data_IF_885510448376
#
_entry.id   IF_885510448376
#
_cell.length_a   1.000
_cell.length_b   1.000
_cell.length_c   1.000
_cell.angle_alpha   90.00
_cell.angle_beta   90.00
_cell.angle_gamma   90.00
#
_symmetry.space_group_name_H-M   'P 1'
#
loop_
_entity.id
_entity.type
_entity.pdbx_description
1 polymer ?
#
# COMPACT_ATOMS: atom_id res chain seq x y z
N UNK A 1 15.18 -5.24 20.51
CA UNK A 1 15.09 -6.16 19.16
C UNK A 1 13.91 -7.24 19.78
N UNK A 2 13.82 -7.41 18.21
CA UNK A 2 12.49 -8.61 17.79
C UNK A 2 11.41 -8.81 19.04
N UNK A 3 9.94 -8.26 18.40
CA UNK A 3 9.09 -9.13 18.64
C UNK A 3 8.02 -9.46 17.37
N UNK A 4 8.66 -10.15 16.59
CA UNK A 4 8.01 -10.77 15.48
C UNK A 4 6.66 -10.85 15.58
N UNK A 5 5.41 -10.59 14.10
CA UNK A 5 4.11 -11.02 14.11
C UNK A 5 3.15 -10.87 15.72
N UNK A 6 2.52 -10.17 15.88
CA UNK A 6 1.00 -10.89 16.46
C UNK A 6 0.53 -11.38 15.53
N UNK A 7 0.92 -12.82 15.41
CA UNK A 7 0.04 -13.70 14.59
C UNK A 7 -1.45 -13.82 14.28
N UNK A 8 -1.89 -13.99 12.98
CA UNK A 8 -2.88 -14.32 12.13
C UNK A 8 -4.44 -13.57 12.78
N UNK A 9 -4.20 -11.84 12.44
CA UNK A 9 -5.77 -11.35 12.31
C UNK A 9 -5.02 -9.92 11.74
N UNK A 10 -4.00 -10.17 10.72
CA UNK A 10 -3.26 -8.85 9.90
C UNK A 10 -3.12 -9.22 8.77
N UNK A 11 -4.50 -9.34 7.94
CA UNK A 11 -4.60 -9.10 6.62
C UNK A 11 -4.61 -7.98 6.39
N UNK A 12 -3.04 -7.48 6.44
CA UNK A 12 -2.22 -6.29 6.52
C UNK A 12 -2.67 -4.94 5.54
N UNK A 13 -2.79 -4.35 6.49
CA UNK A 13 -3.25 -2.80 5.88
C UNK A 13 -2.17 -2.57 4.40
N UNK A 14 -1.36 -3.31 4.22
CA UNK A 14 -0.63 -3.25 3.58
C UNK A 14 -1.26 -3.97 2.26
N UNK A 15 -1.75 -4.78 2.05
CA UNK A 15 -2.31 -5.69 1.19
C UNK A 15 -3.60 -4.84 0.73
N UNK A 16 -4.46 -3.90 1.42
CA UNK A 16 -5.44 -3.28 1.16
C UNK A 16 -4.80 -1.78 0.66
N UNK A 17 -3.83 -1.24 1.18
CA UNK A 17 -3.02 -0.31 0.26
C UNK A 17 -2.39 -0.59 -0.71
N UNK A 18 -2.11 -1.91 -1.03
CA UNK A 18 -1.44 -2.38 -2.61
C UNK A 18 -3.37 -2.34 -3.56
N UNK A 19 -4.00 -3.26 -2.81
CA UNK A 19 -4.63 -3.31 -4.20
C UNK A 19 -5.76 -1.59 -4.20
N UNK A 20 -5.70 -0.52 -3.40
CA UNK A 20 -6.10 0.25 -3.78
C UNK A 20 -5.39 1.21 -4.73
N UNK A 21 -3.97 0.95 -4.01
CA UNK A 21 -2.97 1.72 -5.36
C UNK A 21 -3.02 1.13 -7.13
N UNK A 22 -3.08 0.37 -7.00
CA UNK A 22 -3.30 -0.62 -8.46
C UNK A 22 -4.46 -0.46 -8.78
N UNK A 23 -5.56 -0.25 -8.13
CA UNK A 23 -6.81 0.08 -8.95
C UNK A 23 -7.07 1.64 -9.49
N UNK A 24 -6.37 2.29 -8.46
CA UNK A 24 -5.60 3.61 -8.61
C UNK A 24 -5.47 4.11 -10.17
N UNK A 25 -3.95 3.01 -10.21
CA UNK A 25 -3.19 3.02 -11.54
C UNK A 25 -3.66 2.10 -12.37
N UNK A 26 -4.67 1.81 -12.41
CA UNK A 26 -5.51 1.03 -13.63
C UNK A 26 -6.53 1.44 -13.66
N UNK A 27 -7.22 1.98 -12.88
CA UNK A 27 -8.61 3.02 -13.48
C UNK A 27 -8.28 4.19 -14.31
N UNK A 28 -7.58 4.78 -13.41
CA UNK A 28 -7.08 6.20 -13.92
C UNK A 28 -5.59 6.71 -14.70
N UNK A 29 -5.61 7.39 -15.27
CA UNK A 29 -4.33 7.85 -16.20
C UNK A 29 -3.56 8.47 -15.28
N UNK A 30 -3.06 7.82 -13.73
CA UNK A 30 -2.43 8.42 -13.06
C UNK A 30 -0.94 7.39 -12.89
N UNK A 31 0.42 8.32 -13.45
CA UNK A 31 1.86 8.14 -13.20
C UNK A 31 2.23 7.49 -11.89
N UNK A 32 1.34 7.93 -10.96
CA UNK A 32 1.79 7.62 -9.32
C UNK A 32 0.56 8.11 -8.55
N UNK A 33 0.83 7.25 -7.41
CA UNK A 33 -0.46 7.88 -6.42
C UNK A 33 0.41 7.24 -5.44
N UNK A 34 0.12 7.39 -3.67
CA UNK A 34 -0.07 7.54 -2.84
C UNK A 34 -1.26 7.57 -1.75
N UNK A 35 -1.20 5.66 -1.15
CA UNK A 35 -1.82 5.67 -0.27
C UNK A 35 -1.66 5.82 1.26
N UNK A 36 -2.16 6.61 1.90
CA UNK A 36 -2.33 5.95 3.53
C UNK A 36 -3.06 5.52 4.32
N UNK A 37 -3.03 4.60 5.01
CA UNK A 37 -4.13 4.25 6.38
C UNK A 37 -3.86 3.86 7.49
N UNK A 38 -4.59 4.53 8.23
CA UNK A 38 -4.66 4.50 9.87
C UNK A 38 -5.14 4.05 10.65
N UNK A 39 -4.63 2.82 11.09
CA UNK A 39 -5.61 2.59 12.10
C UNK A 39 -5.10 3.07 13.68
N UNK A 40 -6.14 3.54 14.48
CA UNK A 40 -6.08 4.38 15.35
C UNK A 40 -6.35 3.13 16.35
N UNK A 41 -5.78 3.43 17.58
CA UNK A 41 -6.02 2.27 18.90
C UNK A 41 -5.69 1.28 18.36
N UNK A 42 -4.63 0.12 17.65
CA UNK A 42 -4.11 -1.02 17.36
C UNK A 42 -3.40 -1.62 18.09
N UNK A 43 -2.82 -0.39 19.54
CA UNK A 43 -1.70 -0.76 19.94
C UNK A 43 -2.03 -0.15 21.08
N UNK A 44 -2.19 -1.16 22.68
CA UNK A 44 -2.27 -0.34 23.85
C UNK A 44 -0.91 0.73 23.99
N UNK A 45 -0.96 1.86 24.31
CA UNK A 45 0.29 2.70 24.42
C UNK A 45 0.87 3.36 22.75
N UNK A 46 0.55 3.45 21.83
CA UNK A 46 0.86 3.71 20.40
C UNK A 46 -0.57 4.22 19.74
N UNK A 47 -0.67 5.96 19.59
CA UNK A 47 -2.10 6.43 19.72
C UNK A 47 -2.16 6.24 17.65
N UNK A 48 -1.79 5.74 16.96
CA UNK A 48 -2.21 5.52 15.93
C UNK A 48 -0.63 4.37 14.91
N UNK A 49 -1.17 3.67 14.66
CA UNK A 49 -0.27 2.92 13.61
C UNK A 49 -1.03 2.58 12.31
N UNK A 50 0.08 2.54 11.16
CA UNK A 50 -0.49 2.78 9.74
C UNK A 50 0.32 2.55 8.98
N UNK A 51 0.07 2.32 7.58
CA UNK A 51 1.18 1.96 6.48
C UNK A 51 0.47 2.89 5.40
N UNK A 52 2.12 3.70 4.81
CA UNK A 52 2.06 4.83 3.44
C UNK A 52 2.87 4.03 2.46
N UNK A 53 2.28 3.67 1.36
CA UNK A 53 3.29 3.39 0.19
C UNK A 53 3.13 4.59 -1.00
N UNK A 54 4.00 4.44 -1.67
CA UNK A 54 4.38 5.00 -3.14
C UNK A 54 4.22 4.09 -3.77
N UNK A 55 3.30 4.20 -5.05
CA UNK A 55 3.46 3.47 -6.23
C UNK A 55 3.87 4.70 -7.92
N UNK A 56 4.30 4.34 -8.30
CA UNK A 56 4.59 4.73 -9.60
C UNK A 56 4.05 3.57 -11.27
N UNK A 57 3.39 4.31 -11.62
CA UNK A 57 2.91 3.28 -13.00
C UNK A 57 3.92 2.84 -13.39
N UNK A 58 4.41 1.50 -13.85
CA UNK A 58 5.36 1.34 -14.78
C UNK A 58 4.99 1.46 -16.14
N UNK A 59 5.40 2.78 -16.41
CA UNK A 59 5.23 3.16 -17.77
C UNK A 59 6.20 2.37 -19.09
N UNK A 60 5.74 1.27 -19.27
CA UNK A 60 6.59 -0.01 -19.94
C UNK A 60 5.72 1.01 -21.09
N UNK A 61 6.69 1.66 -21.95
CA UNK A 61 6.43 1.80 -23.09
C UNK A 61 7.25 0.40 -23.39
N UNK A 62 6.31 -0.54 -23.83
CA UNK A 62 6.84 -1.36 -24.94
C UNK A 62 6.48 -0.34 -26.11
N UNK A 63 7.84 0.04 -26.69
CA UNK A 63 8.31 0.41 -27.99
C UNK A 63 8.70 -0.82 -29.13
N UNK A 64 7.13 -1.54 -29.19
CA UNK A 64 7.29 -2.92 -30.29
C UNK A 64 6.60 -2.34 -31.30
N UNK A 65 7.62 -1.79 -31.57
CA UNK A 65 8.06 -1.05 -32.97
C UNK A 65 8.81 -1.39 -34.65
N UNK A 66 8.20 -2.09 -35.25
CA UNK A 66 8.80 -2.80 -36.63
C UNK A 66 9.83 -3.67 -36.67
#
# INVERSE_FOLDING_TARGET
MTALVGESRLDLLEALAEQIADLLLTDFPLQWCRVRINKPYAVSGVPQVGVLIERCASSETRYSGA
#
